data_IF_816584837428
#
_entry.id   IF_816584837428
#
_cell.length_a   1.000
_cell.length_b   1.000
_cell.length_c   1.000
_cell.angle_alpha   90.00
_cell.angle_beta   90.00
_cell.angle_gamma   90.00
#
_symmetry.space_group_name_H-M   'P 1'
#
loop_
_entity.id
_entity.type
_entity.pdbx_description
1 polymer ?
#
# COMPACT_ATOMS: atom_id res chain seq x y z
N UNK A 1 -41.28 -4.51 24.83
CA UNK A 1 -40.22 -5.04 23.96
C UNK A 1 -39.79 -4.11 23.78
N UNK A 2 -38.18 -3.55 24.52
CA UNK A 2 -37.29 -2.21 23.89
C UNK A 2 -36.96 -2.71 22.67
N UNK A 3 -37.43 -1.54 21.58
CA UNK A 3 -36.89 -1.16 20.64
C UNK A 3 -34.98 -1.32 20.46
N UNK A 4 -34.75 -2.29 20.05
CA UNK A 4 -33.16 -1.84 19.71
C UNK A 4 -32.90 -0.68 18.87
N UNK A 5 -32.09 0.42 19.53
CA UNK A 5 -31.54 1.54 18.93
C UNK A 5 -30.87 0.76 17.77
N UNK A 6 -30.67 1.43 17.02
CA UNK A 6 -29.02 1.16 16.02
C UNK A 6 -27.89 1.22 16.78
N UNK A 7 -27.40 -0.14 16.20
CA UNK A 7 -26.05 -0.40 16.67
C UNK A 7 -25.08 0.68 15.66
N UNK A 8 -24.03 0.91 16.56
CA UNK A 8 -23.07 2.10 16.06
C UNK A 8 -22.55 1.10 15.39
N UNK A 9 -22.36 2.05 13.94
CA UNK A 9 -21.99 1.14 12.84
C UNK A 9 -20.60 0.64 13.04
N UNK A 10 -20.54 -0.58 13.02
CA UNK A 10 -19.16 -1.24 13.37
C UNK A 10 -17.96 -0.79 12.65
N UNK A 11 -16.76 -0.63 13.11
CA UNK A 11 -15.75 0.44 12.47
C UNK A 11 -15.09 -0.90 11.46
N UNK A 12 -15.01 -0.02 10.01
CA UNK A 12 -14.65 -0.73 9.07
C UNK A 12 -13.34 -1.47 9.11
N UNK A 13 -13.02 -2.86 8.69
CA UNK A 13 -11.65 -3.28 8.87
C UNK A 13 -10.86 -2.38 8.41
N UNK A 14 -10.03 -2.54 8.81
CA UNK A 14 -8.57 -1.36 8.06
C UNK A 14 -7.58 -2.46 8.32
N UNK A 15 -6.84 -2.07 6.98
CA UNK A 15 -5.63 -3.62 6.11
C UNK A 15 -4.60 -2.17 5.85
N UNK A 16 -3.33 -2.48 6.27
CA UNK A 16 -2.23 -2.53 5.76
C UNK A 16 -1.47 -3.35 5.07
N UNK A 17 -0.86 -3.18 4.04
CA UNK A 17 -0.29 -4.40 3.08
C UNK A 17 1.29 -4.09 2.62
N UNK A 18 2.26 -4.77 3.29
CA UNK A 18 3.30 -4.92 2.68
C UNK A 18 3.53 -5.79 1.64
N UNK A 19 3.32 -5.45 0.14
CA UNK A 19 3.05 -6.56 -0.80
C UNK A 19 4.36 -7.04 -1.50
N UNK A 20 4.69 -8.23 -1.52
CA UNK A 20 5.36 -9.01 -2.17
C UNK A 20 5.24 -9.62 -3.91
N UNK A 21 5.57 -9.46 -5.10
CA UNK A 21 5.39 -9.26 -6.25
C UNK A 21 6.11 -11.13 -6.39
N UNK A 22 6.98 -11.21 -5.08
CA UNK A 22 6.96 -13.26 -5.80
C UNK A 22 7.37 -13.41 -4.17
N UNK A 23 5.81 -13.63 -3.60
CA UNK A 23 5.44 -14.20 -2.39
C UNK A 23 5.90 -15.60 -2.09
N UNK A 24 6.56 -16.02 -1.18
CA UNK A 24 7.15 -17.28 -0.43
C UNK A 24 7.04 -17.57 1.34
N UNK A 25 7.29 -18.78 1.60
CA UNK A 25 7.78 -18.46 3.27
C UNK A 25 7.99 -17.86 3.85
N UNK A 26 9.70 -17.66 3.00
CA UNK A 26 10.42 -16.67 3.19
C UNK A 26 10.48 -14.81 2.94
N UNK A 27 9.12 -14.94 1.99
CA UNK A 27 9.13 -13.53 2.09
C UNK A 27 7.77 -13.65 1.20
N UNK A 28 6.67 -13.55 2.55
CA UNK A 28 5.10 -13.59 2.40
C UNK A 28 4.68 -11.99 2.32
N UNK A 29 3.57 -11.78 1.71
CA UNK A 29 2.56 -10.81 1.70
C UNK A 29 2.72 -10.98 3.10
N UNK A 30 2.32 -9.53 3.86
CA UNK A 30 2.04 -9.29 4.94
C UNK A 30 1.08 -8.35 5.09
N UNK A 31 -0.31 -8.83 5.62
CA UNK A 31 -1.38 -7.91 6.33
C UNK A 31 -1.64 -7.43 7.47
N UNK A 32 -1.31 -6.04 7.71
CA UNK A 32 -1.93 -5.63 9.36
C UNK A 32 -3.04 -5.76 9.15
N UNK A 33 -3.41 -5.80 10.26
CA UNK A 33 -5.68 -5.84 10.59
C UNK A 33 -6.21 -5.18 11.52
N UNK A 34 -6.40 -4.05 11.03
CA UNK A 34 -6.58 -3.24 12.37
C UNK A 34 -8.25 -2.83 12.77
N UNK A 35 -8.40 -1.67 13.33
CA UNK A 35 -9.16 -0.89 13.21
C UNK A 35 -8.74 0.32 13.84
N UNK A 36 -9.74 1.73 13.50
CA UNK A 36 -9.50 3.24 14.03
C UNK A 36 -11.12 3.30 15.18
N UNK A 37 -10.02 3.92 16.12
CA UNK A 37 -10.86 4.49 17.29
C UNK A 37 -11.02 5.62 17.86
N UNK A 38 -11.32 6.50 17.33
CA UNK A 38 -10.81 8.32 17.12
C UNK A 38 -9.26 8.62 16.49
N UNK A 39 -8.58 8.85 17.14
CA UNK A 39 -6.97 8.94 17.01
C UNK A 39 -6.17 7.92 16.74
N UNK A 40 -6.80 6.50 17.50
CA UNK A 40 -6.15 5.76 17.98
C UNK A 40 -6.51 4.51 16.83
N UNK A 41 -5.35 3.97 16.53
CA UNK A 41 -5.42 2.62 15.55
C UNK A 41 -4.86 1.39 16.31
N UNK A 42 -5.75 0.65 16.71
CA UNK A 42 -5.91 -0.72 17.31
C UNK A 42 -5.22 -1.91 16.32
N UNK A 43 -3.98 -2.20 16.66
CA UNK A 43 -3.47 -3.91 15.99
C UNK A 43 -4.53 -4.70 16.11
N UNK A 44 -5.14 -5.26 15.46
CA UNK A 44 -5.38 -6.84 15.55
C UNK A 44 -5.06 -7.87 15.59
N UNK A 45 -4.34 -7.49 14.58
CA UNK A 45 -3.56 -9.18 14.25
C UNK A 45 -2.54 -8.56 12.81
N UNK A 46 -1.44 -10.24 12.83
CA UNK A 46 -0.90 -9.82 11.44
C UNK A 46 -1.22 -11.14 10.62
N UNK A 47 -1.80 -11.04 9.40
CA UNK A 47 -1.22 -12.35 8.72
C UNK A 47 -0.56 -12.34 7.64
N UNK A 48 -0.18 -13.37 7.35
CA UNK A 48 1.23 -13.76 6.14
C UNK A 48 0.57 -14.84 5.18
N UNK A 49 0.92 -13.87 3.72
CA UNK A 49 0.04 -14.57 3.04
C UNK A 49 1.27 -15.27 2.14
N UNK A 50 1.50 -16.64 2.04
CA UNK A 50 2.90 -17.53 1.23
C UNK A 50 2.63 -17.61 -0.49
N UNK A 51 2.02 -17.03 -0.83
CA UNK A 51 1.12 -16.95 -2.42
C UNK A 51 0.74 -16.29 -2.86
N UNK A 52 0.54 -15.46 -4.37
CA UNK A 52 0.37 -14.75 -4.79
C UNK A 52 -1.72 -15.07 -4.77
N UNK A 53 -2.06 -16.42 -4.67
CA UNK A 53 -3.36 -17.04 -4.81
C UNK A 53 -3.78 -16.82 -3.21
N UNK A 54 -3.37 -16.95 -2.25
CA UNK A 54 -3.22 -17.05 -0.84
C UNK A 54 -4.27 -15.46 -1.07
N UNK A 55 -3.33 -14.29 -1.48
CA UNK A 55 -3.66 -12.77 -1.30
C UNK A 55 -4.92 -13.51 -2.34
N UNK A 56 -5.16 -13.46 -3.25
CA UNK A 56 -5.46 -13.53 -4.36
C UNK A 56 -7.67 -13.64 -3.54
N UNK A 57 -7.63 -15.10 -2.86
CA UNK A 57 -8.68 -15.69 -2.20
C UNK A 57 -8.71 -14.69 -0.70
N UNK A 58 -7.76 -14.58 -0.22
CA UNK A 58 -8.09 -13.32 0.36
C UNK A 58 -8.89 -12.09 0.62
N UNK A 59 -8.29 -11.30 -0.76
CA UNK A 59 -9.16 -10.23 -1.19
C UNK A 59 -10.81 -10.25 -1.55
N UNK A 60 -10.91 -11.41 -2.11
CA UNK A 60 -12.47 -12.25 -2.20
C UNK A 60 -13.32 -12.52 -1.03
N UNK A 61 -12.40 -12.72 0.14
CA UNK A 61 -13.67 -12.45 1.06
C UNK A 61 -14.66 -12.15 1.55
N UNK A 62 -15.75 -12.53 2.07
CA UNK A 62 -16.97 -12.24 2.07
C UNK A 62 -17.19 -10.61 3.53
N UNK A 63 -16.19 -10.01 3.57
CA UNK A 63 -16.16 -8.87 4.23
C UNK A 63 -16.18 -7.60 3.68
N UNK A 64 -16.59 -6.01 4.56
CA UNK A 64 -15.82 -5.43 4.33
C UNK A 64 -14.18 -4.79 4.56
N UNK A 65 -13.86 -4.20 4.10
CA UNK A 65 -12.38 -3.42 4.30
C UNK A 65 -11.89 -2.66 3.55
N UNK A 66 -11.38 -1.27 4.25
CA UNK A 66 -10.43 -0.07 3.77
C UNK A 66 -8.91 -0.67 3.85
N UNK A 67 -8.19 -0.91 2.82
CA UNK A 67 -6.05 -1.11 2.71
C UNK A 67 -5.87 -0.26 2.19
N UNK A 68 -4.45 0.03 2.74
CA UNK A 68 -3.38 0.62 2.58
C UNK A 68 -2.35 0.07 1.80
N UNK A 69 -1.76 -0.30 0.32
CA UNK A 69 -0.57 -1.17 0.27
C UNK A 69 0.33 -0.87 -0.72
N UNK A 70 1.62 -1.36 -0.05
CA UNK A 70 2.48 -0.88 -0.38
C UNK A 70 2.88 -1.45 -2.13
N UNK A 71 2.46 -0.77 -2.86
CA UNK A 71 2.95 -1.23 -4.02
C UNK A 71 2.05 0.09 -5.17
N UNK A 72 2.61 0.35 -6.14
CA UNK A 72 2.32 1.18 -7.18
C UNK A 72 0.52 0.52 -7.95
N UNK A 73 -0.25 2.25 -8.46
CA UNK A 73 -1.62 1.94 -8.92
C UNK A 73 -1.35 1.90 -10.09
N UNK A 74 -0.67 2.44 -10.48
CA UNK A 74 -0.27 3.08 -12.40
C UNK A 74 0.68 3.21 -12.54
N UNK A 75 1.37 3.65 -14.01
CA UNK A 75 2.75 3.66 -14.29
C UNK A 75 3.22 4.88 -14.63
N UNK A 76 4.37 5.72 -14.93
CA UNK A 76 4.25 7.08 -14.71
C UNK A 76 3.78 7.17 -16.71
N UNK A 77 3.19 8.48 -16.89
CA UNK A 77 2.60 8.71 -17.72
C UNK A 77 3.32 8.80 -19.22
N UNK A 78 4.41 9.54 -19.01
CA UNK A 78 5.28 9.93 -19.71
C UNK A 78 6.28 7.87 -20.47
N UNK A 79 5.94 7.06 -19.38
CA UNK A 79 6.80 5.90 -19.93
C UNK A 79 5.11 5.29 -20.69
N UNK A 80 4.25 5.09 -20.86
CA UNK A 80 2.96 4.69 -21.08
C UNK A 80 2.48 5.22 -22.74
N UNK A 81 2.81 6.92 -23.09
CA UNK A 81 2.82 7.54 -24.00
C UNK A 81 4.04 7.15 -24.94
N UNK A 82 4.81 7.07 -24.53
CA UNK A 82 6.33 6.91 -25.17
C UNK A 82 5.95 5.59 -25.71
N UNK A 83 5.65 4.28 -24.78
CA UNK A 83 5.60 3.12 -25.74
C UNK A 83 3.93 2.95 -26.16
N UNK A 84 3.49 3.47 -26.64
CA UNK A 84 2.41 3.80 -27.27
C UNK A 84 1.35 2.72 -26.52
N UNK A 85 0.88 2.60 -24.97
CA UNK A 85 0.43 2.01 -24.29
C UNK A 85 -1.00 2.65 -24.54
N UNK A 86 -2.02 2.27 -24.01
CA UNK A 86 -3.34 2.87 -23.72
C UNK A 86 -3.27 3.66 -22.65
N UNK A 87 -4.01 4.92 -23.00
CA UNK A 87 -3.90 6.14 -21.78
C UNK A 87 -5.25 5.71 -21.06
N UNK A 88 -6.24 5.25 -21.23
CA UNK A 88 -7.27 4.99 -20.19
C UNK A 88 -6.44 4.13 -19.36
N UNK A 89 -6.94 4.30 -17.80
CA UNK A 89 -6.28 3.32 -16.93
C UNK A 89 -6.47 2.03 -16.90
N UNK A 90 -7.87 1.56 -16.94
CA UNK A 90 -8.24 -0.04 -17.29
C UNK A 90 -7.51 -0.37 -18.57
N UNK A 91 -7.53 -0.25 -19.62
CA UNK A 91 -7.25 -0.50 -20.19
C UNK A 91 -5.49 -0.61 -20.57
N UNK A 92 -4.94 0.14 -19.85
CA UNK A 92 -3.38 0.24 -19.33
C UNK A 92 -3.24 -1.24 -18.85
N UNK A 93 -4.27 -0.91 -17.83
CA UNK A 93 -3.78 -2.10 -16.75
C UNK A 93 -3.86 -3.46 -17.33
N UNK A 94 -5.04 -3.97 -18.07
CA UNK A 94 -5.62 -5.14 -19.00
C UNK A 94 -3.80 -5.09 -19.80
N UNK A 95 -3.84 -4.37 -20.59
CA UNK A 95 -2.49 -4.46 -21.60
C UNK A 95 -1.16 -4.76 -21.32
N UNK A 96 -1.10 -4.35 -19.81
CA UNK A 96 -0.13 -4.29 -18.68
C UNK A 96 0.19 -6.02 -18.53
N UNK A 97 -0.76 -6.35 -17.85
CA UNK A 97 -1.24 -7.53 -17.22
C UNK A 97 -0.89 -8.44 -18.18
N UNK A 98 -1.35 -8.71 -19.88
CA UNK A 98 -1.08 -9.18 -20.52
C UNK A 98 0.54 -9.49 -20.81
N UNK A 99 1.37 -8.52 -20.41
CA UNK A 99 3.19 -9.01 -20.73
C UNK A 99 3.20 -9.70 -20.29
N UNK A 100 4.43 -10.70 -20.13
CA UNK A 100 5.36 -11.16 -19.27
C UNK A 100 6.18 -10.72 -18.49
N UNK A 101 7.08 -10.61 -17.34
CA UNK A 101 7.95 -10.11 -16.96
C UNK A 101 9.14 -9.79 -18.22
N UNK A 102 9.32 -10.45 -18.73
CA UNK A 102 10.62 -10.52 -19.91
C UNK A 102 9.74 -9.48 -20.77
N UNK A 103 9.21 -10.02 -21.38
CA UNK A 103 8.56 -8.64 -22.39
C UNK A 103 8.66 -7.18 -21.38
N UNK A 104 8.09 -6.77 -20.48
CA UNK A 104 7.86 -5.36 -19.43
C UNK A 104 9.76 -4.84 -19.14
N UNK A 105 10.53 -6.02 -18.96
CA UNK A 105 11.92 -5.44 -18.73
C UNK A 105 12.46 -5.15 -20.45
N UNK A 106 12.07 -6.01 -21.22
CA UNK A 106 12.77 -5.31 -22.28
C UNK A 106 11.90 -4.64 -23.24
N UNK A 107 11.01 -4.22 -23.19
CA UNK A 107 10.46 -2.31 -23.23
C UNK A 107 10.77 -1.82 -22.61
N UNK A 108 10.82 -1.67 -21.36
CA UNK A 108 11.45 -0.53 -19.62
C UNK A 108 13.05 -0.33 -20.37
N UNK A 109 13.43 -1.79 -20.57
CA UNK A 109 15.25 -1.29 -21.02
C UNK A 109 15.35 -0.31 -22.32
N UNK A 110 14.25 -0.75 -23.12
CA UNK A 110 14.06 -0.16 -24.54
C UNK A 110 13.69 1.64 -24.19
N UNK A 111 13.08 2.07 -23.46
CA UNK A 111 12.53 3.06 -22.66
C UNK A 111 13.79 3.78 -21.83
N UNK A 112 14.73 3.26 -20.97
CA UNK A 112 15.94 3.76 -20.66
C UNK A 112 16.93 4.00 -21.76
N UNK A 113 17.86 3.08 -22.90
CA UNK A 113 18.83 2.88 -23.23
C UNK A 113 18.94 4.49 -23.63
N UNK A 114 17.87 5.47 -24.50
CA UNK A 114 18.31 6.21 -25.24
C UNK A 114 18.38 7.54 -24.30
N UNK A 115 17.94 7.23 -22.71
CA UNK A 115 17.61 8.68 -21.98
C UNK A 115 19.26 8.91 -21.08
N UNK A 116 19.44 10.08 -20.50
CA UNK A 116 20.83 10.49 -19.85
C UNK A 116 21.21 9.86 -19.03
N UNK A 117 22.11 10.06 -18.22
CA UNK A 117 22.69 9.37 -16.99
C UNK A 117 21.60 10.19 -15.84
N UNK A 118 20.93 9.72 -14.86
CA UNK A 118 20.81 10.96 -14.19
C UNK A 118 19.20 10.85 -14.02
N UNK A 119 18.59 10.59 -15.04
CA UNK A 119 17.28 10.28 -15.71
C UNK A 119 16.16 9.73 -16.33
N UNK A 120 17.57 7.99 -15.83
CA UNK A 120 16.61 7.21 -16.50
C UNK A 120 15.22 6.52 -16.78
N UNK A 121 14.81 6.73 -15.63
CA UNK A 121 13.54 6.33 -14.80
C UNK A 121 12.49 7.41 -15.52
N UNK A 122 11.51 7.15 -15.90
CA UNK A 122 10.66 8.29 -16.32
C UNK A 122 9.71 7.93 -14.35
N UNK A 123 9.33 9.48 -13.82
CA UNK A 123 8.58 9.39 -12.50
C UNK A 123 7.08 9.57 -12.44
N UNK A 124 6.55 8.66 -11.86
CA UNK A 124 4.85 9.75 -11.98
C UNK A 124 5.04 11.05 -10.69
N UNK A 125 4.01 11.99 -10.90
CA UNK A 125 4.68 12.94 -10.18
C UNK A 125 4.16 12.65 -8.78
N UNK A 126 3.36 11.88 -8.08
CA UNK A 126 3.45 11.23 -6.61
C UNK A 126 4.98 10.62 -6.11
N UNK A 127 5.58 10.14 -6.85
CA UNK A 127 6.86 9.49 -6.70
C UNK A 127 8.11 10.43 -6.18
N UNK A 128 7.93 11.49 -6.76
CA UNK A 128 8.77 12.78 -6.36
C UNK A 128 8.44 13.46 -5.25
N UNK A 129 7.21 13.40 -4.93
CA UNK A 129 6.59 14.51 -3.56
C UNK A 129 7.23 13.20 -2.43
N UNK A 130 6.69 11.77 -3.06
CA UNK A 130 6.87 10.61 -1.76
C UNK A 130 8.32 10.62 -1.66
N UNK A 131 9.24 10.48 -2.45
CA UNK A 131 10.80 10.28 -2.48
C UNK A 131 10.48 8.82 -2.36
N UNK A 132 9.71 7.75 -3.56
CA UNK A 132 9.76 6.83 -3.41
C UNK A 132 10.56 6.80 -4.96
N UNK A 133 10.32 5.21 -5.07
CA UNK A 133 10.99 4.26 -6.34
C UNK A 133 10.21 4.13 -7.12
N UNK A 134 10.74 4.88 -8.19
CA UNK A 134 8.99 4.98 -10.03
C UNK A 134 9.06 3.80 -9.96
N UNK A 135 7.76 3.53 -10.64
CA UNK A 135 6.71 2.32 -10.82
C UNK A 135 7.43 1.87 -11.73
N UNK A 136 8.48 2.09 -12.72
CA UNK A 136 8.83 1.74 -13.89
C UNK A 136 9.78 0.81 -13.56
N UNK A 137 10.11 1.07 -11.94
CA UNK A 137 11.90 0.02 -11.48
C UNK A 137 11.55 -1.55 -11.47
N UNK A 138 11.84 -2.22 -12.23
CA UNK A 138 12.34 -3.71 -12.28
C UNK A 138 13.15 -4.20 -11.16
N UNK A 139 13.83 -3.39 -10.83
CA UNK A 139 15.12 -4.05 -9.74
C UNK A 139 15.39 -3.37 -8.34
N UNK A 140 15.46 -4.04 -7.39
CA UNK A 140 15.74 -3.19 -6.08
C UNK A 140 15.22 -1.71 -5.88
N UNK A 141 13.80 -1.98 -5.09
CA UNK A 141 12.98 -3.01 -5.55
C UNK A 141 12.38 -2.84 -6.75
N UNK A 142 11.46 -4.06 -6.99
CA UNK A 142 11.30 -4.46 -8.22
C UNK A 142 9.69 -3.89 -8.65
N UNK A 143 9.41 -2.74 -7.93
CA UNK A 143 8.24 -2.16 -8.51
C UNK A 143 7.53 -2.21 -9.11
N UNK A 144 7.79 -2.43 -10.28
CA UNK A 144 6.78 -2.69 -11.62
C UNK A 144 6.19 -4.15 -11.65
N UNK A 145 7.20 -5.23 -11.27
CA UNK A 145 6.66 -6.22 -11.18
C UNK A 145 5.69 -6.47 -9.90
N UNK A 146 5.54 -5.54 -8.68
CA UNK A 146 4.54 -5.41 -8.02
C UNK A 146 3.52 -4.88 -8.47
N UNK A 147 3.52 -3.59 -9.30
CA UNK A 147 2.19 -3.46 -10.01
C UNK A 147 1.60 -4.61 -10.46
N UNK A 148 2.73 -5.43 -11.38
CA UNK A 148 2.51 -6.59 -12.66
C UNK A 148 1.71 -7.58 -11.56
N UNK A 149 1.70 -7.82 -10.14
CA UNK A 149 1.33 -8.75 -9.97
C UNK A 149 0.36 -8.67 -9.18
N UNK A 150 0.19 -7.22 -8.20
CA UNK A 150 -0.98 -7.17 -7.15
C UNK A 150 -2.30 -6.32 -7.83
N UNK A 151 -2.08 -5.22 -9.17
CA UNK A 151 -3.30 -4.96 -9.47
C UNK A 151 -4.12 -5.42 -10.19
N UNK A 152 -3.70 -6.72 -11.12
CA UNK A 152 -4.66 -7.15 -11.70
C UNK A 152 -5.76 -8.29 -11.12
N UNK A 153 -4.99 -8.43 -9.43
CA UNK A 153 -5.52 -9.18 -8.28
C UNK A 153 -6.75 -8.16 -7.73
N UNK A 154 -6.46 -6.97 -7.69
CA UNK A 154 -7.22 -5.72 -7.32
C UNK A 154 -8.46 -6.03 -8.38
N UNK A 155 -8.13 -5.84 -9.51
CA UNK A 155 -9.30 -5.78 -10.60
C UNK A 155 -9.62 -6.82 -10.09
N UNK A 156 -9.77 -8.05 -10.53
CA UNK A 156 -10.39 -9.50 -10.28
C UNK A 156 -11.44 -9.31 -8.89
N UNK A 157 -10.57 -9.58 -7.83
CA UNK A 157 -11.14 -9.44 -6.86
C UNK A 157 -12.51 -7.74 -6.75
N UNK A 158 -12.54 -7.36 -7.67
CA UNK A 158 -13.62 -6.39 -7.94
C UNK A 158 -13.60 -4.59 -6.43
N UNK A 159 -11.74 -4.69 -6.40
CA UNK A 159 -11.85 -3.75 -5.37
C UNK A 159 -12.19 -1.94 -6.07
N UNK A 160 -12.53 -1.20 -4.98
CA UNK A 160 -12.44 0.01 -5.31
C UNK A 160 -11.19 0.32 -5.23
N UNK A 161 -10.88 1.96 -6.16
CA UNK A 161 -9.38 2.18 -6.17
C UNK A 161 -9.81 3.84 -6.17
N UNK A 162 -9.98 4.37 -5.62
CA UNK A 162 -10.18 5.86 -5.93
C UNK A 162 -9.82 6.59 -6.35
N UNK A 163 -10.26 7.12 -7.75
CA UNK A 163 -9.49 7.76 -9.16
C UNK A 163 -9.78 6.97 -10.61
N UNK A 164 -9.37 5.65 -9.80
CA UNK A 164 -8.88 4.90 -11.05
C UNK A 164 -9.54 3.97 -11.43
N UNK A 165 -10.79 3.10 -10.16
CA UNK A 165 -11.75 1.89 -10.55
C UNK A 165 -12.33 1.86 -9.55
N UNK A 166 -14.12 2.03 -10.33
CA UNK A 166 -15.26 2.09 -9.21
C UNK A 166 -15.55 0.70 -8.71
N UNK A 167 -14.33 -0.46 -8.57
CA UNK A 167 -14.46 -1.56 -7.99
C UNK A 167 -15.65 -2.42 -9.25
N UNK A 168 -16.30 -3.39 -8.40
CA UNK A 168 -17.72 -3.79 -9.13
C UNK A 168 -18.85 -3.50 -8.39
N UNK A 169 -20.28 -3.03 -8.70
CA UNK A 169 -21.33 -2.87 -8.25
C UNK A 169 -21.85 -3.68 -7.53
N UNK A 170 -21.96 -5.26 -7.67
CA UNK A 170 -22.94 -5.93 -7.27
C UNK A 170 -22.67 -6.59 -5.55
N UNK A 171 -21.60 -6.20 -5.19
CA UNK A 171 -21.36 -6.21 -3.85
C UNK A 171 -21.31 -5.70 -2.80
N UNK A 172 -22.50 -5.40 -2.09
CA UNK A 172 -23.08 -4.23 -1.16
C UNK A 172 -22.48 -4.60 0.16
N UNK A 173 -22.20 -3.14 1.49
CA UNK A 173 -22.89 -3.27 2.74
C UNK A 173 -24.09 -2.25 2.78
N UNK A 174 -24.52 -2.53 4.22
CA UNK A 174 -25.40 -1.83 4.63
C UNK A 174 -25.72 -0.02 4.55
N UNK A 175 -24.38 0.07 3.95
CA UNK A 175 -24.82 1.70 4.39
C UNK A 175 -24.38 3.00 2.88
N UNK A 176 -24.45 1.93 1.95
CA UNK A 176 -24.29 2.69 0.92
C UNK A 176 -22.95 3.25 0.48
N UNK A 177 -21.91 2.79 1.12
CA UNK A 177 -20.25 2.94 0.89
C UNK A 177 -19.84 1.68 -0.03
N UNK A 178 -18.87 2.01 -1.21
CA UNK A 178 -18.45 0.45 -1.47
C UNK A 178 -17.34 -0.03 -0.68
N UNK A 179 -17.88 -1.54 -0.16
CA UNK A 179 -16.41 -2.27 -0.73
C UNK A 179 -15.47 -2.33 -0.41
N UNK A 180 -14.74 -3.63 -0.94
CA UNK A 180 -13.50 -3.88 -0.85
C UNK A 180 -12.33 -2.48 -1.54
N UNK A 181 -12.00 -1.87 -0.67
CA UNK A 181 -11.44 -0.08 -0.87
C UNK A 181 -9.79 -0.53 -0.70
N UNK A 182 -8.91 -0.37 -2.17
CA UNK A 182 -7.30 -0.22 -1.71
C UNK A 182 -7.05 1.46 -2.15
N UNK A 183 -6.23 1.72 -1.45
CA UNK A 183 -5.34 2.92 -1.68
C UNK A 183 -3.72 2.33 -1.50
N UNK A 184 -3.45 3.12 -2.58
CA UNK A 184 -1.76 3.04 -2.86
C UNK A 184 -0.88 3.80 -1.53
N UNK A 185 -0.13 2.87 -1.08
CA UNK A 185 0.70 3.06 0.14
C UNK A 185 1.93 3.21 0.39
N UNK A 186 2.86 3.88 0.85
CA UNK A 186 4.02 3.80 0.97
C UNK A 186 4.92 4.30 2.44
N UNK A 187 5.20 2.96 2.71
CA UNK A 187 5.32 3.03 4.28
C UNK A 187 6.95 3.72 4.33
N UNK A 188 8.09 3.68 3.26
CA UNK A 188 9.12 4.63 3.85
C UNK A 188 8.92 6.16 3.96
N UNK A 189 7.35 6.39 3.43
CA UNK A 189 7.37 8.01 3.85
C UNK A 189 7.07 8.31 4.84
N UNK A 190 6.28 7.36 5.83
CA UNK A 190 6.13 7.59 7.18
C UNK A 190 7.15 7.32 8.43
N UNK A 191 7.75 6.25 7.91
CA UNK A 191 9.22 5.76 8.55
C UNK A 191 10.38 6.79 8.00
N UNK A 192 10.54 7.58 7.58
CA UNK A 192 11.40 8.90 7.22
C UNK A 192 11.18 9.64 8.07
N UNK A 193 9.78 9.86 8.09
CA UNK A 193 9.69 11.45 9.18
C UNK A 193 9.44 11.14 10.36
N UNK A 194 9.70 9.44 10.80
CA UNK A 194 9.78 9.65 12.62
C UNK A 194 11.57 9.48 12.73
N UNK A 195 11.96 8.39 11.65
CA UNK A 195 13.46 7.96 11.56
C UNK A 195 14.42 8.79 10.57
N UNK A 196 14.32 9.66 10.10
CA UNK A 196 15.23 10.34 9.70
C UNK A 196 15.83 9.73 8.23
N UNK A 197 17.11 9.69 8.38
CA UNK A 197 17.86 9.10 7.39
C UNK A 197 18.09 7.22 7.80
N UNK A 198 17.99 6.82 9.11
CA UNK A 198 18.06 5.67 9.62
C UNK A 198 17.60 4.16 8.88
N UNK A 199 17.83 3.60 8.26
CA UNK A 199 17.45 2.50 8.10
C UNK A 199 16.94 1.45 9.06
N UNK A 200 15.61 1.15 9.41
CA UNK A 200 14.96 0.43 10.48
C UNK A 200 15.13 -1.18 9.81
N UNK A 201 15.06 -1.63 8.33
CA UNK A 201 15.31 -3.12 8.05
C UNK A 201 15.77 -3.68 7.04
N UNK A 202 16.86 -4.60 7.16
CA UNK A 202 16.56 -5.01 5.67
C UNK A 202 17.07 -7.07 5.37
N UNK A 203 16.61 -7.33 4.34
CA UNK A 203 16.74 -8.63 4.02
C UNK A 203 18.21 -9.40 4.10
N UNK A 204 19.13 -8.30 4.31
CA UNK A 204 20.14 -9.60 4.61
C UNK A 204 21.08 -9.59 5.86
N UNK A 205 20.85 -10.72 6.34
CA UNK A 205 21.24 -11.04 7.95
C UNK A 205 22.15 -10.59 8.04
N UNK A 206 23.59 -9.98 7.23
CA UNK A 206 24.73 -9.88 8.05
C UNK A 206 24.26 -8.24 8.13
N UNK A 207 23.69 -7.39 7.65
CA UNK A 207 23.06 -6.14 7.88
C UNK A 207 21.97 -5.85 8.34
N UNK A 208 21.49 -7.10 9.83
CA UNK A 208 20.55 -7.13 10.83
C UNK A 208 21.75 -6.72 12.17
N UNK A 209 21.58 -5.05 12.11
CA UNK A 209 22.40 -4.55 13.11
C UNK A 209 21.96 -4.03 14.36
N UNK A 210 22.36 -3.91 15.60
CA UNK A 210 22.01 -3.32 16.64
C UNK A 210 21.16 -1.70 16.15
N UNK A 211 21.81 -1.42 15.71
CA UNK A 211 21.16 0.08 15.21
C UNK A 211 19.89 -0.01 14.39
N UNK A 212 19.47 -0.64 13.55
CA UNK A 212 18.48 -1.15 13.11
C UNK A 212 17.46 -1.74 14.15
N UNK A 213 17.82 -2.33 14.66
CA UNK A 213 16.90 -3.03 16.03
C UNK A 213 16.34 -1.47 17.14
N UNK A 214 17.49 -0.43 17.12
CA UNK A 214 17.01 0.77 17.90
C UNK A 214 16.17 1.37 17.04
N UNK A 215 16.40 1.20 15.64
CA UNK A 215 15.56 2.54 14.95
C UNK A 215 14.09 1.58 14.75
N UNK A 216 14.14 0.68 14.79
CA UNK A 216 12.80 -0.07 15.14
C UNK A 216 11.94 0.04 16.41
N UNK A 217 12.41 0.04 17.42
CA UNK A 217 12.56 0.49 18.48
C UNK A 217 11.78 1.95 18.87
N UNK A 218 12.70 2.89 18.41
CA UNK A 218 12.26 4.38 17.85
C UNK A 218 10.98 4.12 17.21
N UNK A 219 10.91 3.78 16.21
CA UNK A 219 9.60 3.87 15.22
C UNK A 219 8.45 3.63 15.65
N UNK A 220 8.27 2.09 16.35
CA UNK A 220 7.05 1.99 17.07
C UNK A 220 6.57 2.68 18.30
N UNK A 221 8.09 3.06 18.86
CA UNK A 221 7.53 4.01 19.95
C UNK A 221 7.22 5.17 19.24
N UNK A 222 7.56 6.30 18.45
CA UNK A 222 6.85 7.03 17.59
C UNK A 222 5.58 6.89 16.74
N UNK A 223 5.12 5.74 16.07
CA UNK A 223 3.90 5.55 16.51
C UNK A 223 3.29 5.68 17.24
N UNK A 224 3.34 4.44 18.43
CA UNK A 224 2.80 4.49 19.96
C UNK A 224 2.03 6.21 20.26
N UNK A 225 2.98 6.84 20.34
CA UNK A 225 3.15 8.25 20.57
C UNK A 225 2.11 9.42 19.68
N UNK A 226 2.37 8.89 18.30
CA UNK A 226 1.19 9.43 17.59
C UNK A 226 2.44 10.59 17.24
N UNK A 227 3.49 10.90 16.80
CA UNK A 227 4.69 11.71 16.34
C UNK A 227 4.50 12.01 15.10
N UNK A 228 3.75 11.83 13.84
CA UNK A 228 3.72 11.66 12.41
C UNK A 228 2.44 12.50 12.31
N UNK A 229 2.76 13.43 11.28
CA UNK A 229 1.97 14.24 11.06
C UNK A 229 0.66 13.73 10.66
N UNK A 230 0.19 12.57 10.47
CA UNK A 230 -1.20 12.07 10.61
C UNK A 230 -2.18 12.22 11.83
N UNK A 231 -1.35 12.55 13.08
CA UNK A 231 -1.92 12.80 14.52
C UNK A 231 -2.58 11.19 14.63
N UNK A 232 -2.29 10.28 14.38
CA UNK A 232 -2.62 9.23 14.70
C UNK A 232 -1.51 7.61 15.78
N UNK A 233 -2.31 7.11 16.44
CA UNK A 233 -2.00 6.62 17.44
C UNK A 233 -1.64 4.96 17.13
N UNK A 234 -0.50 4.43 17.01
CA UNK A 234 -0.79 3.10 17.03
C UNK A 234 -0.85 2.47 18.41
N UNK A 235 -1.97 1.38 18.50
CA UNK A 235 -2.03 0.99 19.98
C UNK A 235 -1.96 -0.88 19.59
N UNK A 236 -0.84 -1.35 20.12
CA UNK A 236 -0.69 -2.51 20.36
C UNK A 236 -0.37 -3.22 21.93
N UNK A 237 -0.40 -4.48 21.76
CA UNK A 237 -0.15 -5.38 22.94
C UNK A 237 1.60 -5.37 23.00
N UNK A 238 2.01 -5.96 24.40
CA UNK A 238 3.42 -6.01 24.47
C UNK A 238 3.87 -7.41 23.21
N UNK A 239 3.61 -8.32 23.25
CA UNK A 239 3.73 -8.90 22.56
C UNK A 239 3.47 -8.61 21.11
N UNK A 240 2.66 -8.04 20.40
CA UNK A 240 2.76 -7.62 19.38
C UNK A 240 3.38 -6.35 19.42
N UNK A 241 4.19 -5.94 19.91
CA UNK A 241 5.01 -4.34 20.30
C UNK A 241 6.69 -5.18 19.54
N UNK A 242 6.43 -6.45 20.90
CA UNK A 242 7.98 -7.17 20.04
C UNK A 242 8.31 -7.71 18.96
N UNK A 243 7.05 -8.05 18.57
CA UNK A 243 7.06 -9.07 17.49
C UNK A 243 7.53 -7.87 16.00
N UNK A 244 6.63 -6.57 16.25
CA UNK A 244 7.15 -5.64 15.48
C UNK A 244 8.50 -5.13 15.23
N UNK A 245 9.25 -5.16 16.62
CA UNK A 245 10.67 -4.99 16.75
C UNK A 245 11.80 -6.16 16.51
N UNK A 246 11.26 -7.30 16.90
CA UNK A 246 12.38 -8.73 16.60
C UNK A 246 12.10 -9.04 14.92
N UNK A 247 11.10 -8.40 14.23
CA UNK A 247 10.83 -8.50 12.59
C UNK A 247 12.55 -7.86 11.85
N UNK A 248 13.90 -8.43 11.67
CA UNK A 248 14.22 -7.80 11.26
C UNK A 248 14.24 -7.14 9.99
N UNK A 249 13.36 -8.27 8.46
CA UNK A 249 13.13 -7.36 7.59
C UNK A 249 12.61 -6.72 7.74
N UNK A 250 11.50 -6.14 8.45
CA UNK A 250 11.01 -4.82 8.90
C UNK A 250 9.43 -5.26 8.04
N UNK A 251 9.07 -6.19 7.30
CA UNK A 251 7.74 -6.35 6.93
C UNK A 251 6.47 -6.22 7.18
N UNK A 252 6.44 -6.86 8.71
CA UNK A 252 5.43 -6.78 9.84
C UNK A 252 5.26 -5.21 9.57
N UNK A 253 6.34 -4.24 9.61
CA UNK A 253 6.34 -2.42 10.23
C UNK A 253 5.88 -1.83 9.06
N UNK A 254 6.15 -2.57 8.21
CA UNK A 254 5.73 -1.83 6.39
C UNK A 254 4.41 -2.06 6.65
N UNK A 255 4.20 -3.24 6.88
CA UNK A 255 2.50 -3.51 7.08
C UNK A 255 1.42 -2.73 7.87
N UNK A 256 2.27 -2.76 9.15
CA UNK A 256 1.63 -1.51 9.86
C UNK A 256 2.05 0.12 9.87
N UNK A 257 3.00 0.34 9.45
CA UNK A 257 2.99 1.76 8.80
C UNK A 257 1.96 1.83 7.19
N UNK A 258 1.01 0.92 6.47
CA UNK A 258 0.75 1.04 5.62
C UNK A 258 -1.08 1.10 6.49
N UNK A 259 -1.19 0.47 7.44
CA UNK A 259 -2.53 0.37 8.20
C UNK A 259 -2.56 1.82 9.07
N UNK A 260 -1.52 2.44 9.06
CA UNK A 260 -1.75 3.83 9.20
C UNK A 260 -1.84 4.66 8.90
N UNK A 261 -1.60 4.57 7.36
CA UNK A 261 -1.81 5.45 6.49
C UNK A 261 -3.18 5.46 5.72
N UNK A 262 -4.24 3.89 6.08
CA UNK A 262 -5.75 3.21 5.72
C UNK A 262 -6.02 4.28 6.59
N UNK A 263 -5.30 4.13 8.08
CA UNK A 263 -6.80 5.05 8.97
C UNK A 263 -6.86 6.24 8.96
N UNK A 264 -5.42 6.49 8.43
CA UNK A 264 -5.81 8.16 7.79
C UNK A 264 -6.58 8.77 6.63
N UNK A 265 -6.80 7.85 6.12
CA UNK A 265 -7.17 7.90 4.63
C UNK A 265 -8.72 7.67 4.98
N UNK A 266 -9.29 6.83 6.30
CA UNK A 266 -10.61 6.98 6.61
C UNK A 266 -11.22 8.29 7.02
N UNK A 267 -10.50 8.66 8.04
CA UNK A 267 -10.41 9.87 8.75
C UNK A 267 -10.47 11.06 7.76
N UNK A 268 -10.03 10.82 7.21
CA UNK A 268 -10.21 11.66 5.96
C UNK A 268 -11.58 12.11 5.18
N UNK A 269 -11.96 10.78 4.63
CA UNK A 269 -13.45 10.45 4.80
C UNK A 269 -14.30 10.77 5.39
N UNK A 270 -14.16 10.24 6.73
CA UNK A 270 -15.33 11.17 7.61
C UNK A 270 -15.36 12.49 7.63
N UNK A 271 -14.29 13.24 7.23
CA UNK A 271 -14.10 14.37 7.29
C UNK A 271 -14.79 15.06 6.17
N UNK A 272 -15.59 14.28 5.24
CA UNK A 272 -15.72 14.45 3.65
C UNK A 272 -15.02 14.96 2.66
N UNK A 273 -13.89 14.07 2.67
CA UNK A 273 -12.67 14.18 1.70
C UNK A 273 -13.26 12.87 0.91
N UNK A 274 -13.95 13.23 -0.67
CA UNK A 274 -14.53 11.80 -1.15
C UNK A 274 -13.36 10.88 -2.07
N UNK A 275 -12.15 11.18 -1.83
CA UNK A 275 -11.12 11.01 -1.89
C UNK A 275 -10.37 10.12 -1.37
N UNK A 276 -10.96 10.12 0.17
CA UNK A 276 -10.00 9.62 1.17
C UNK A 276 -8.70 10.26 1.46
N UNK A 277 -8.41 11.13 1.22
CA UNK A 277 -7.46 12.12 1.47
C UNK A 277 -6.56 12.34 -0.01
N UNK A 278 -6.85 11.61 -0.89
CA UNK A 278 -6.27 11.73 -1.95
C UNK A 278 -6.57 12.95 -3.23
N UNK A 279 -5.55 14.27 -3.82
CA UNK A 279 -5.78 15.19 -4.76
C UNK A 279 -6.88 15.05 -5.34
N UNK A 280 -7.87 16.01 -6.10
CA UNK A 280 -8.47 16.13 -6.60
C UNK A 280 -8.33 16.20 -8.18
N UNK A 281 -6.78 16.43 -8.21
CA UNK A 281 -6.02 16.94 -9.53
C UNK A 281 -5.19 15.23 -9.65
N UNK A 282 -5.38 14.67 -9.26
CA UNK A 282 -4.54 12.93 -9.26
C UNK A 282 -4.52 12.78 -10.46
N UNK A 283 -3.50 12.65 -11.31
CA UNK A 283 -3.51 11.84 -12.26
C UNK A 283 -4.11 10.56 -12.40
N UNK A 284 -5.10 10.20 -13.31
CA UNK A 284 -5.78 9.20 -13.44
C UNK A 284 -5.56 7.79 -14.42
N UNK A 285 -4.24 7.66 -14.48
CA UNK A 285 -3.35 7.25 -15.24
C UNK A 285 -2.24 6.45 -14.27
N UNK A 286 -1.85 7.85 -13.47
CA UNK A 286 -0.83 6.74 -12.16
C UNK A 286 -1.29 6.94 -11.38
N UNK A 287 -2.13 7.35 -10.84
CA UNK A 287 -2.65 7.21 -9.56
C UNK A 287 -2.13 8.22 -8.33
N UNK A 288 -2.29 7.70 -7.12
CA UNK A 288 -1.59 9.23 -6.28
C UNK A 288 -1.12 8.04 -4.69
N UNK A 289 0.40 8.20 -4.25
CA UNK A 289 0.39 7.82 -3.16
C UNK A 289 0.00 8.29 -1.89
N UNK A 290 -0.88 7.78 -0.98
CA UNK A 290 -1.84 8.15 0.12
C UNK A 290 -0.09 8.65 0.73
N UNK A 291 -1.33 10.39 1.64
CA UNK A 291 0.04 11.09 2.25
C UNK A 291 0.73 11.90 1.42
N UNK A 292 0.96 11.62 0.46
CA UNK A 292 2.19 12.48 -0.14
C UNK A 292 2.08 13.73 -1.01
#
# INVERSE_FOLDING_TARGET
>A
MPEAGPQPGGSALLVGCDFSSSPSPKKPIVMALGQKLGRRVQLSGLERLESLDAFADWLVQPRAWLGAFDLPFGLPRELVETLGWPLQWADCMQHYASLSRAEIRSQFVGFCAPRPPGGKFAHRATDRLAGSSPSMKWVNPPVAYMLHAGVPRLISAGVFLPGLSQGDPAAPCADGLPRRLALEAYPGLLARELLGQRSYKSDARARQTPERLIARKDLVHGLEQGRSRLGLQLKVSHAQRDSLIDDASGDALDAVLCLMQAAWGQGQQEQGASLYGLRPELDRLEGWILSA
#
